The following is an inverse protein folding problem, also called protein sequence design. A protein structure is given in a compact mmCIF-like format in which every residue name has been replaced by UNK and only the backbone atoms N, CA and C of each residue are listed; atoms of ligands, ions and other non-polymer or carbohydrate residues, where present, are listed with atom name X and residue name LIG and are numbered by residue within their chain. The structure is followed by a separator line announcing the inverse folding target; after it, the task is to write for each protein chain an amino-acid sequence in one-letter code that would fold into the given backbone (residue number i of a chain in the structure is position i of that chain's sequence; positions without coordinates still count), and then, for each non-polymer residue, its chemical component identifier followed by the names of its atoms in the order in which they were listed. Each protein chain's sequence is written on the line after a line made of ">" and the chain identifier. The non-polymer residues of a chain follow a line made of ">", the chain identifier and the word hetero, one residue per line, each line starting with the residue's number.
data_IF_576943660827
#
_entry.id   IF_576943660827
#
_cell.length_a   1.000
_cell.length_b   1.000
_cell.length_c   1.000
_cell.angle_alpha   90.00
_cell.angle_beta   90.00
_cell.angle_gamma   90.00
#
_symmetry.space_group_name_H-M   'P 1'
#
loop_
_entity.id
_entity.type
_entity.pdbx_description
1 polymer ?
#
# COMPACT_ATOMS: atom_id res chain seq x y z
N UNK A 1 -0.75 4.40 25.09
CA UNK A 1 -0.03 5.04 24.13
C UNK A 1 -0.76 5.44 22.56
N UNK A 2 0.05 6.70 22.47
CA UNK A 2 -0.73 7.25 21.57
C UNK A 2 -0.15 7.22 19.78
N UNK A 3 -1.00 7.01 18.94
CA UNK A 3 -0.35 6.28 17.55
C UNK A 3 -0.76 7.76 16.88
N UNK A 4 -0.16 8.44 15.72
CA UNK A 4 -0.37 9.18 14.79
C UNK A 4 -0.79 7.98 13.39
N UNK A 5 -1.52 8.62 12.98
CA UNK A 5 -1.99 7.49 11.34
C UNK A 5 -2.30 8.71 10.36
N UNK A 6 -1.18 8.94 9.54
CA UNK A 6 -1.39 9.41 8.34
C UNK A 6 -1.82 8.42 7.30
N UNK A 7 -2.51 9.02 6.47
CA UNK A 7 -3.19 8.14 5.11
C UNK A 7 -4.40 7.17 5.96
N UNK A 8 -4.90 7.38 6.92
CA UNK A 8 -6.33 7.08 7.53
C UNK A 8 -7.56 6.81 6.90
N UNK A 9 -7.52 7.46 6.08
CA UNK A 9 -8.66 7.86 4.80
C UNK A 9 -8.52 7.28 3.83
N UNK A 10 -7.65 6.39 3.61
CA UNK A 10 -7.07 5.29 3.03
C UNK A 10 -7.74 3.95 3.65
N UNK A 11 -7.98 2.82 1.98
CA UNK A 11 -8.83 1.82 1.95
C UNK A 11 -8.20 0.97 3.74
N UNK A 12 -6.71 0.73 3.20
CA UNK A 12 -5.84 0.38 4.51
C UNK A 12 -5.97 1.07 5.99
N UNK A 13 -5.87 2.36 5.70
CA UNK A 13 -6.38 3.15 6.91
C UNK A 13 -7.88 3.06 7.81
N UNK A 14 -8.78 2.84 6.53
CA UNK A 14 -10.36 2.82 7.35
C UNK A 14 -10.31 1.16 8.06
N UNK A 15 -9.55 0.28 7.33
CA UNK A 15 -9.92 -1.57 7.90
C UNK A 15 -8.68 -1.22 9.06
N UNK A 16 -7.44 -0.43 9.10
CA UNK A 16 -7.22 -0.82 10.79
C UNK A 16 -7.45 0.11 11.84
N UNK A 17 -8.06 1.26 11.32
CA UNK A 17 -8.79 1.91 12.61
C UNK A 17 -9.78 1.75 12.98
N UNK A 18 -10.50 0.58 12.40
CA UNK A 18 -11.73 0.34 12.59
C UNK A 18 -11.27 -0.82 13.44
N UNK A 19 -10.15 -1.68 13.18
CA UNK A 19 -9.79 -2.55 14.20
C UNK A 19 -8.93 -2.05 15.48
N UNK A 20 -8.59 -1.08 15.23
CA UNK A 20 -7.48 -0.64 16.76
C UNK A 20 -8.61 0.09 17.77
N UNK A 21 -9.91 1.06 17.25
CA UNK A 21 -10.86 0.90 17.69
C UNK A 21 -11.36 -0.47 19.06
N UNK A 22 -10.92 -1.17 18.93
CA UNK A 22 -11.77 -2.80 19.46
C UNK A 22 -10.47 -2.30 20.59
N UNK A 23 -9.59 -1.87 20.37
CA UNK A 23 -8.36 -1.92 21.90
C UNK A 23 -8.75 -0.50 22.36
N UNK A 24 -8.41 -0.86 24.38
CA UNK A 24 -8.73 0.60 24.38
C UNK A 24 -7.50 1.11 25.10
N UNK A 25 -6.47 0.60 24.69
CA UNK A 25 -4.64 0.79 25.15
C UNK A 25 -4.31 1.92 24.39
N UNK A 26 -4.89 2.28 23.03
CA UNK A 26 -4.49 3.10 21.53
C UNK A 26 -5.09 4.42 21.67
N UNK A 27 -4.47 5.46 22.00
CA UNK A 27 -5.54 6.51 21.34
C UNK A 27 -4.96 7.08 19.95
N UNK A 28 -5.78 7.56 18.93
CA UNK A 28 -6.01 7.47 17.90
C UNK A 28 -5.93 8.93 17.65
N UNK A 29 -4.91 9.41 16.82
CA UNK A 29 -5.12 11.13 16.33
C UNK A 29 -4.37 10.30 14.76
N UNK A 30 -5.47 11.01 13.75
CA UNK A 30 -5.78 10.98 12.39
C UNK A 30 -5.14 12.06 11.61
N UNK A 31 -4.32 12.24 10.57
CA UNK A 31 -3.85 13.07 10.24
C UNK A 31 -4.98 13.43 8.58
N UNK A 32 -5.38 14.17 8.50
CA UNK A 32 -6.76 14.46 7.22
C UNK A 32 -6.19 15.68 6.76
N UNK A 33 -6.58 15.73 5.35
CA UNK A 33 -6.49 16.93 4.45
C UNK A 33 -7.73 17.59 4.74
N UNK A 34 -8.78 17.23 4.88
CA UNK A 34 -10.39 18.27 4.71
C UNK A 34 -10.89 17.43 5.85
N UNK A 35 -11.69 18.38 6.56
CA UNK A 35 -12.25 18.07 8.00
C UNK A 35 -13.32 16.94 7.83
N UNK A 36 -13.62 16.64 6.18
CA UNK A 36 -15.18 16.05 6.26
C UNK A 36 -14.51 14.44 6.03
N UNK A 37 -13.71 13.93 7.43
CA UNK A 37 -13.16 12.68 7.59
C UNK A 37 -14.76 11.82 8.65
N UNK A 38 -14.98 10.70 8.43
CA UNK A 38 -15.92 10.30 8.27
C UNK A 38 -16.21 9.16 9.27
N UNK A 39 -14.97 10.02 10.70
CA UNK A 39 -14.37 9.32 11.82
C UNK A 39 -14.94 10.20 12.59
N UNK A 40 -16.14 9.49 13.50
CA UNK A 40 -17.51 9.72 14.53
C UNK A 40 -16.98 8.97 15.99
N UNK A 41 -16.04 8.89 15.94
CA UNK A 41 -15.66 8.14 17.08
C UNK A 41 -14.21 8.89 18.29
N UNK A 42 -15.10 9.04 19.88
CA UNK A 42 -14.84 9.62 20.42
C UNK A 42 -13.33 9.37 20.68
N UNK A 43 -12.30 8.08 20.28
CA UNK A 43 -11.06 7.70 20.51
C UNK A 43 -10.17 7.94 19.50
N UNK A 44 -10.96 8.88 18.18
CA UNK A 44 -10.20 9.28 17.30
C UNK A 44 -10.03 10.97 17.67
N UNK A 45 -8.91 11.37 17.61
CA UNK A 45 -8.30 12.76 17.29
C UNK A 45 -8.19 13.04 15.89
N UNK A 46 -8.65 14.12 15.07
CA UNK A 46 -8.79 14.61 13.99
C UNK A 46 -7.66 15.65 14.02
N UNK A 47 -6.74 15.65 13.08
CA UNK A 47 -6.01 16.44 13.09
C UNK A 47 -6.03 17.15 11.69
N UNK A 48 -6.18 18.11 11.31
CA UNK A 48 -6.04 18.88 9.88
C UNK A 48 -4.43 19.32 9.57
N UNK A 49 -4.07 18.41 8.53
CA UNK A 49 -2.53 18.87 7.75
C UNK A 49 -2.20 18.54 6.60
N UNK A 50 -0.93 18.67 5.88
CA UNK A 50 -0.59 18.05 4.81
C UNK A 50 0.81 17.87 5.01
N UNK A 51 0.90 16.96 4.30
CA UNK A 51 3.06 16.05 4.26
C UNK A 51 3.79 17.57 3.77
N UNK A 52 3.11 18.26 3.13
CA UNK A 52 3.98 19.69 2.01
C UNK A 52 4.17 20.36 3.56
N UNK A 53 3.10 20.54 4.58
CA UNK A 53 3.53 21.94 5.04
C UNK A 53 3.84 21.47 6.65
N UNK A 54 5.31 21.43 6.82
CA UNK A 54 6.21 21.25 8.07
C UNK A 54 5.48 21.58 9.33
N UNK A 55 4.48 23.14 8.93
CA UNK A 55 3.92 23.56 10.66
C UNK A 55 2.45 22.77 11.19
N UNK A 56 1.86 22.18 9.94
CA UNK A 56 0.85 21.19 10.14
C UNK A 56 1.62 19.80 10.46
N UNK A 57 2.26 19.46 10.69
CA UNK A 57 3.28 18.30 11.18
C UNK A 57 3.42 18.03 12.08
N UNK A 58 4.55 19.33 12.58
CA UNK A 58 5.16 19.56 13.98
C UNK A 58 3.53 19.83 14.94
N UNK A 59 2.45 20.49 14.60
CA UNK A 59 1.14 20.21 15.75
C UNK A 59 0.77 18.62 15.72
N UNK A 60 0.46 17.93 14.19
CA UNK A 60 -0.03 16.68 14.30
C UNK A 60 0.83 15.74 15.02
N UNK A 61 2.62 15.75 15.10
CA UNK A 61 3.61 14.98 15.64
C UNK A 61 3.58 15.27 17.67
N UNK A 62 3.04 16.42 17.89
CA UNK A 62 3.03 16.63 19.12
C UNK A 62 2.93 15.89 20.14
N UNK A 63 3.42 15.13 21.18
CA UNK A 63 2.98 14.10 22.58
C UNK A 63 2.41 12.91 21.63
N UNK A 64 2.69 12.41 20.73
CA UNK A 64 2.73 11.27 19.49
C UNK A 64 4.22 10.28 20.06
N UNK A 65 3.73 9.32 20.77
CA UNK A 65 4.52 8.26 21.02
C UNK A 65 4.98 7.29 19.46
N UNK A 66 4.28 7.08 18.97
CA UNK A 66 4.07 6.20 17.74
C UNK A 66 3.56 6.56 16.12
N UNK A 67 4.42 7.44 15.13
CA UNK A 67 3.68 7.77 13.76
C UNK A 67 3.64 6.44 13.32
N UNK A 68 2.52 5.77 12.57
CA UNK A 68 1.96 5.22 11.17
C UNK A 68 1.88 5.52 10.20
N UNK A 69 3.00 5.65 9.31
CA UNK A 69 2.75 6.11 8.01
C UNK A 69 2.39 5.41 6.77
N UNK A 70 0.67 5.74 6.26
CA UNK A 70 0.47 5.28 5.03
C UNK A 70 0.16 5.82 3.96
N UNK A 71 -0.01 7.07 4.23
CA UNK A 71 -0.11 8.51 3.27
C UNK A 71 1.02 8.47 2.40
N UNK A 72 0.45 7.87 1.04
CA UNK A 72 1.16 8.08 -0.41
C UNK A 72 0.53 8.22 -1.67
N UNK A 73 0.79 8.44 -2.55
CA UNK A 73 0.20 8.71 -3.90
C UNK A 73 0.47 7.53 -4.45
N UNK A 74 -0.07 6.48 -4.95
CA UNK A 74 0.00 5.45 -5.76
C UNK A 74 0.08 5.05 -7.23
N UNK A 75 -1.33 6.19 -7.86
CA UNK A 75 -1.19 6.57 -9.34
C UNK A 75 -1.64 8.28 -9.75
N UNK A 76 -0.46 8.36 -10.23
CA UNK A 76 -0.96 10.11 -11.25
C UNK A 76 0.16 9.66 -12.08
N UNK A 77 -0.59 10.83 -13.13
CA UNK A 77 0.07 10.98 -15.01
C UNK A 77 1.09 11.99 -14.25
N UNK A 78 1.36 12.43 -13.21
CA UNK A 78 2.22 13.70 -13.26
C UNK A 78 3.34 13.24 -12.25
N UNK A 79 4.45 12.78 -12.47
CA UNK A 79 5.66 12.02 -12.31
C UNK A 79 5.99 12.46 -11.04
N UNK A 80 6.44 13.75 -11.05
CA UNK A 80 6.93 14.54 -9.62
C UNK A 80 6.29 14.53 -8.55
N UNK A 81 4.69 14.37 -9.20
CA UNK A 81 4.26 14.32 -7.54
C UNK A 81 4.38 12.92 -6.98
N UNK A 82 4.91 12.02 -7.40
CA UNK A 82 5.44 10.66 -6.57
C UNK A 82 6.68 11.50 -5.33
N UNK A 83 7.84 11.79 -6.09
CA UNK A 83 9.16 11.90 -5.29
C UNK A 83 8.38 13.29 -4.42
N UNK A 84 7.17 14.30 -4.25
CA UNK A 84 7.01 15.38 -3.66
C UNK A 84 5.54 14.69 -2.75
N UNK A 85 5.18 13.69 -2.83
CA UNK A 85 3.99 13.38 -1.70
C UNK A 85 4.92 12.21 -1.15
N UNK A 86 5.62 12.05 -2.09
CA UNK A 86 6.13 10.48 -0.90
C UNK A 86 7.42 10.14 -0.60
N UNK A 87 8.40 11.25 -0.88
CA UNK A 87 9.83 11.17 -0.47
C UNK A 87 9.94 12.36 0.29
N UNK A 88 9.29 13.39 -0.05
CA UNK A 88 10.08 15.09 0.47
C UNK A 88 8.39 14.91 1.84
N UNK A 89 6.95 14.94 1.28
CA UNK A 89 7.03 14.58 2.33
C UNK A 89 6.73 13.34 3.51
N UNK A 90 7.26 12.21 3.39
CA UNK A 90 7.77 11.75 4.16
C UNK A 90 8.71 12.24 5.13
N UNK A 91 9.62 12.69 4.60
CA UNK A 91 11.22 13.58 4.71
C UNK A 91 10.49 14.93 6.32
N UNK A 92 9.13 15.35 5.54
CA UNK A 92 9.07 16.25 6.65
C UNK A 92 8.28 15.90 7.53
N UNK A 93 7.87 14.93 7.48
CA UNK A 93 7.59 13.97 8.50
C UNK A 93 8.20 13.06 9.61
N UNK A 94 9.46 12.87 9.38
CA UNK A 94 10.15 12.68 9.54
C UNK A 94 11.01 13.44 10.58
N UNK A 95 11.19 14.75 9.73
CA UNK A 95 11.73 15.62 10.49
C UNK A 95 10.63 16.20 12.10
N UNK A 96 9.24 15.97 11.36
CA UNK A 96 8.85 16.38 12.66
C UNK A 96 8.30 15.34 13.98
N UNK A 97 8.74 14.52 13.73
CA UNK A 97 8.74 13.48 14.13
C UNK A 97 9.94 13.39 15.34
N UNK A 98 11.17 13.89 14.70
CA UNK A 98 12.34 13.85 15.44
C UNK A 98 11.97 15.15 16.69
N UNK A 99 11.33 16.23 15.65
CA UNK A 99 11.75 17.76 16.66
C UNK A 99 10.55 17.06 17.84
N UNK A 100 9.64 16.31 17.36
CA UNK A 100 8.45 15.83 18.96
C UNK A 100 9.32 14.78 19.52
N UNK A 101 10.57 14.20 19.74
CA UNK A 101 10.61 13.16 20.25
C UNK A 101 9.71 11.56 19.64
N UNK A 102 9.22 11.52 18.63
CA UNK A 102 8.66 10.50 18.51
C UNK A 102 9.43 9.42 18.50
N UNK A 103 8.79 8.11 19.45
CA UNK A 103 9.73 7.05 20.03
C UNK A 103 9.81 5.77 18.83
N UNK A 104 9.10 6.03 17.83
CA UNK A 104 9.03 4.54 16.56
C UNK A 104 8.19 5.45 15.70
N UNK A 105 8.67 5.06 14.18
CA UNK A 105 8.50 5.65 13.09
C UNK A 105 8.13 4.18 12.15
N UNK A 106 6.92 3.85 11.48
CA UNK A 106 6.38 2.72 11.20
C UNK A 106 6.12 3.29 9.68
N UNK A 107 6.86 2.60 8.85
CA UNK A 107 6.52 3.37 7.41
C UNK A 107 5.75 2.24 6.22
N UNK A 108 5.03 2.53 5.40
CA UNK A 108 4.16 1.83 5.09
C UNK A 108 4.76 1.68 3.77
N UNK A 109 5.51 0.71 2.84
CA UNK A 109 6.11 0.74 1.61
C UNK A 109 5.86 -0.26 0.37
N UNK A 110 6.26 -0.25 -0.30
CA UNK A 110 6.14 -1.38 -1.47
C UNK A 110 6.95 -1.91 -1.82
N UNK A 111 7.19 -3.32 -2.46
CA UNK A 111 7.91 -4.33 -2.79
C UNK A 111 8.25 -3.91 -3.81
N UNK A 112 7.68 -2.71 -4.47
CA UNK A 112 8.42 -2.25 -5.69
C UNK A 112 9.41 -1.25 -5.90
N UNK A 113 9.75 -0.46 -4.26
CA UNK A 113 10.48 0.36 -3.74
C UNK A 113 12.02 0.13 -4.16
N UNK A 114 12.66 -0.05 -5.15
CA UNK A 114 13.77 0.09 -5.98
C UNK A 114 13.65 0.98 -7.27
N UNK A 115 15.45 0.87 -7.47
CA UNK A 115 15.00 2.29 -8.97
C UNK A 115 14.89 1.72 -10.20
N UNK A 116 14.47 0.33 -10.31
CA UNK A 116 13.71 -0.05 -11.58
C UNK A 116 11.76 -0.20 -11.73
N UNK A 117 11.97 0.15 -10.27
CA UNK A 117 10.10 0.33 -9.76
C UNK A 117 9.43 0.97 -10.76
N UNK A 118 9.82 1.83 -11.55
CA UNK A 118 9.34 2.98 -12.26
C UNK A 118 9.33 4.34 -11.08
N UNK A 119 8.81 5.42 -11.63
CA UNK A 119 8.93 7.23 -10.48
C UNK A 119 8.10 6.65 -9.16
N UNK A 120 6.94 5.37 -9.25
CA UNK A 120 6.29 5.47 -7.78
C UNK A 120 7.54 4.53 -7.03
N UNK A 121 8.28 2.91 -7.58
CA UNK A 121 8.96 2.45 -6.78
C UNK A 121 10.01 3.55 -6.71
N UNK A 122 11.06 4.16 -7.11
CA UNK A 122 12.04 5.43 -6.83
C UNK A 122 11.37 6.18 -5.98
N UNK A 123 10.08 6.67 -5.66
CA UNK A 123 9.42 7.66 -4.67
C UNK A 123 9.87 6.85 -3.29
N UNK A 124 9.31 5.63 -3.17
CA UNK A 124 9.20 5.15 -2.38
C UNK A 124 10.68 4.60 -2.05
N UNK A 125 11.91 4.11 -2.85
CA UNK A 125 12.96 3.89 -2.37
C UNK A 125 13.56 4.71 -1.78
N UNK A 126 13.69 6.10 -2.19
CA UNK A 126 14.26 7.04 -1.24
C UNK A 126 13.06 7.71 -0.16
N UNK A 127 12.39 7.69 0.09
CA UNK A 127 11.24 7.56 1.38
C UNK A 127 12.22 6.59 2.50
N UNK A 128 11.90 5.08 1.98
CA UNK A 128 12.70 4.12 2.43
C UNK A 128 14.17 4.65 3.29
N UNK A 129 14.98 4.83 2.36
CA UNK A 129 16.11 5.81 2.30
C UNK A 129 15.86 6.69 3.96
N UNK A 130 15.34 7.99 3.74
CA UNK A 130 15.14 8.84 4.09
C UNK A 130 14.19 8.19 5.76
N UNK A 131 13.65 7.18 6.21
CA UNK A 131 13.23 6.45 6.93
C UNK A 131 14.30 5.87 7.94
N UNK A 132 15.81 5.08 7.23
CA UNK A 132 16.24 4.55 7.57
C UNK A 132 17.65 5.74 8.59
N UNK A 133 17.45 6.48 8.23
CA UNK A 133 18.07 7.87 8.71
C UNK A 133 17.69 8.30 10.05
N UNK A 134 16.01 7.70 10.14
CA UNK A 134 15.37 8.10 11.58
C UNK A 134 16.41 7.45 12.63
N UNK A 135 16.62 8.47 13.73
CA UNK A 135 17.65 8.65 14.59
C UNK A 135 16.84 7.33 16.04
N UNK A 136 15.78 7.81 16.48
CA UNK A 136 14.79 6.56 16.70
C UNK A 136 14.50 5.54 15.73
N UNK A 137 13.34 4.64 16.76
CA UNK A 137 13.61 3.29 16.20
C UNK A 137 12.54 3.73 14.79
N UNK A 138 13.03 2.78 13.82
CA UNK A 138 11.90 2.63 12.44
C UNK A 138 11.31 1.60 11.95
N UNK A 139 10.32 1.10 11.62
CA UNK A 139 10.01 -0.42 10.73
C UNK A 139 9.80 0.06 9.40
N UNK A 140 9.78 -0.32 8.63
CA UNK A 140 9.53 -0.58 6.81
C UNK A 140 8.93 -1.78 6.46
N UNK A 141 7.28 -1.65 6.01
CA UNK A 141 6.46 -3.09 6.09
C UNK A 141 6.22 -2.32 4.28
N UNK A 142 7.08 -3.44 3.59
CA UNK A 142 6.84 -3.40 1.71
C UNK A 142 5.79 -4.17 1.61
N UNK A 143 4.48 -3.18 1.37
CA UNK A 143 3.73 -4.43 1.08
C UNK A 143 3.52 -5.01 -0.52
N UNK A 144 3.05 -6.44 -0.76
CA UNK A 144 2.72 -6.48 -2.10
C UNK A 144 1.68 -6.02 -2.42
N UNK A 145 0.71 -6.82 -3.58
CA UNK A 145 -0.36 -6.61 -3.98
C UNK A 145 -1.50 -6.77 -3.28
N UNK A 146 -1.90 -5.84 -1.92
CA UNK A 146 -2.98 -5.91 -1.37
C UNK A 146 -4.48 -5.97 -2.11
N UNK A 147 -5.31 -6.63 -1.68
CA UNK A 147 -6.84 -7.35 -2.01
C UNK A 147 -7.56 -7.53 -0.70
N UNK A 148 -8.60 -7.09 -0.77
CA UNK A 148 -9.93 -7.27 0.12
C UNK A 148 -10.22 -5.73 0.76
N UNK A 149 -9.40 -4.66 0.35
CA UNK A 149 -9.36 -3.72 0.41
C UNK A 149 -10.81 -2.71 0.12
N UNK A 150 -11.40 -3.13 -0.94
CA UNK A 150 -12.78 -2.46 -1.40
C UNK A 150 -12.33 -2.52 -2.77
N UNK A 151 -13.63 -1.65 -3.53
CA UNK A 151 -13.93 -2.20 -4.69
C UNK A 151 -13.00 -1.65 -5.84
N UNK A 152 -11.77 -0.66 -5.90
CA UNK A 152 -10.89 0.67 -6.31
C UNK A 152 -9.64 -0.34 -6.35
N UNK A 153 -9.30 -1.30 -5.58
CA UNK A 153 -8.03 -1.89 -5.78
C UNK A 153 -7.79 -3.16 -6.88
N UNK A 154 -6.79 -3.53 -7.55
CA UNK A 154 -6.46 -4.63 -9.07
C UNK A 154 -6.87 -5.57 -8.66
N UNK A 155 -7.49 -6.20 -7.99
CA UNK A 155 -7.72 -7.58 -8.33
C UNK A 155 -9.38 -7.16 -8.19
N UNK A 156 -9.56 -6.19 -7.22
CA UNK A 156 -11.39 -6.07 -7.58
C UNK A 156 -11.46 -5.58 -8.62
N UNK A 157 -11.39 -4.81 -9.31
CA UNK A 157 -11.24 -3.94 -10.55
C UNK A 157 -11.06 -5.52 -11.72
N UNK A 158 -9.94 -6.22 -11.37
CA UNK A 158 -10.10 -7.58 -12.36
C UNK A 158 -11.34 -8.65 -12.40
N UNK A 159 -11.50 -8.83 -11.29
CA UNK A 159 -13.09 -9.49 -10.91
C UNK A 159 -13.70 -9.14 -11.36
N UNK A 160 -14.40 -7.43 -11.84
CA UNK A 160 -15.31 -6.75 -12.36
C UNK A 160 -15.20 -6.77 -13.68
N UNK A 161 -13.75 -6.50 -14.31
CA UNK A 161 -13.48 -6.71 -15.57
C UNK A 161 -13.92 -8.33 -16.66
N UNK A 162 -13.33 -9.12 -15.05
CA UNK A 162 -13.94 -10.48 -15.54
C UNK A 162 -15.17 -10.65 -15.61
N UNK A 163 -15.94 -10.36 -14.66
CA UNK A 163 -17.91 -9.87 -14.80
C UNK A 163 -18.27 -9.20 -15.94
N UNK A 164 -17.97 -8.61 -16.28
CA UNK A 164 -18.50 -7.63 -17.39
C UNK A 164 -18.22 -8.32 -18.73
N UNK A 165 -16.75 -8.42 -18.98
CA UNK A 165 -16.47 -8.89 -20.59
C UNK A 165 -15.98 -10.17 -20.73
N UNK A 166 -16.62 -10.63 -22.35
CA UNK A 166 -15.89 -12.03 -22.46
C UNK A 166 -14.66 -12.21 -22.65
N UNK A 167 -13.93 -11.46 -23.35
CA UNK A 167 -12.47 -10.88 -24.12
C UNK A 167 -11.66 -10.21 -22.80
N UNK A 168 -10.65 -11.36 -22.24
CA UNK A 168 -9.82 -10.74 -20.73
C UNK A 168 -8.50 -10.32 -21.31
N UNK A 169 -7.82 -8.87 -22.16
CA UNK A 169 -6.92 -8.35 -22.46
C UNK A 169 -5.57 -8.83 -21.46
N UNK A 170 -4.92 -9.37 -22.12
CA UNK A 170 -3.28 -10.27 -21.24
C UNK A 170 -2.14 -9.17 -21.81
N UNK A 171 -2.08 -8.46 -20.60
CA UNK A 171 -0.45 -7.62 -21.47
C UNK A 171 0.89 -8.84 -21.64
N UNK A 172 1.76 -8.26 -22.46
CA UNK A 172 2.68 -9.46 -22.88
C UNK A 172 2.19 -10.85 -22.72
N UNK A 173 3.29 -11.51 -22.11
CA UNK A 173 2.55 -13.39 -21.75
C UNK A 173 1.96 -13.72 -20.78
N UNK A 174 1.29 -11.97 -20.00
CA UNK A 174 0.70 -12.44 -18.63
C UNK A 174 1.91 -13.42 -17.65
N UNK A 175 2.79 -13.83 -17.79
CA UNK A 175 3.90 -14.65 -16.35
C UNK A 175 4.15 -14.19 -15.50
N UNK A 176 4.11 -12.78 -15.21
CA UNK A 176 4.18 -11.64 -14.11
C UNK A 176 4.03 -12.31 -12.60
N UNK A 177 4.72 -12.87 -12.39
CA UNK A 177 4.93 -13.31 -11.32
C UNK A 177 4.66 -11.93 -9.62
N UNK A 178 3.26 -12.51 -8.92
CA UNK A 178 2.45 -11.60 -7.83
C UNK A 178 2.73 -11.90 -6.65
N UNK A 179 2.49 -11.16 -5.73
CA UNK A 179 1.89 -12.60 -4.14
C UNK A 179 0.89 -11.43 -3.40
N UNK A 180 0.03 -11.94 -3.95
CA UNK A 180 -1.19 -10.86 -3.67
C UNK A 180 -1.43 -11.52 -2.08
N UNK A 181 -1.45 -10.15 -1.11
CA UNK A 181 -1.96 -10.65 0.71
C UNK A 181 -3.10 -10.01 0.64
N UNK A 182 -3.54 -10.62 1.69
CA UNK A 182 -5.23 -10.67 1.86
C UNK A 182 -5.14 -9.08 3.14
N UNK A 183 -6.21 -8.52 3.15
CA UNK A 183 -5.99 -6.90 3.67
C UNK A 183 -6.00 -6.93 5.42
N UNK A 184 -6.83 -8.40 6.05
CA UNK A 184 -7.02 -8.77 7.00
C UNK A 184 -5.43 -8.73 7.43
N UNK A 185 -4.45 -9.78 7.18
CA UNK A 185 -3.12 -9.99 7.46
C UNK A 185 -2.38 -9.32 7.34
N UNK A 186 -2.76 -7.87 6.44
CA UNK A 186 -2.03 -6.91 6.57
C UNK A 186 -2.00 -5.34 7.88
N UNK A 187 -3.83 -5.96 7.81
CA UNK A 187 -4.24 -4.71 9.07
C UNK A 187 -3.48 -5.63 10.53
N UNK A 188 -3.25 -6.98 10.61
CA UNK A 188 -2.58 -7.64 11.65
C UNK A 188 -1.84 -7.24 12.01
N UNK A 189 -0.33 -7.38 10.98
CA UNK A 189 1.07 -7.45 10.57
C UNK A 189 1.32 -5.87 11.25
N UNK A 190 0.49 -4.89 10.47
CA UNK A 190 0.41 -3.34 10.82
C UNK A 190 0.31 -2.89 12.55
N UNK A 191 -0.70 -3.92 12.98
CA UNK A 191 -1.20 -3.59 14.43
C UNK A 191 -0.18 -4.47 15.38
N UNK A 192 0.43 -5.48 15.14
CA UNK A 192 1.58 -6.07 15.77
C UNK A 192 2.75 -5.27 15.30
N UNK A 193 3.14 -4.81 14.51
CA UNK A 193 4.04 -3.64 14.27
C UNK A 193 4.12 -2.29 15.23
N UNK A 194 2.59 -2.31 14.95
CA UNK A 194 2.41 -1.13 16.25
C UNK A 194 3.01 -1.24 17.98
N UNK A 195 2.39 -2.71 18.34
CA UNK A 195 2.25 -2.96 19.92
C UNK A 195 3.99 -4.06 20.28
N UNK A 196 4.56 -4.56 19.14
CA UNK A 196 6.02 -4.74 19.27
C UNK A 196 6.64 -4.33 19.84
N UNK A 197 7.91 -3.81 20.54
CA UNK A 197 8.47 -3.01 21.13
C UNK A 197 10.01 -3.72 20.90
N UNK A 198 10.68 -4.71 21.07
CA UNK A 198 11.46 -5.68 21.05
C UNK A 198 12.18 -5.37 19.30
N UNK A 199 11.41 -4.44 18.53
CA UNK A 199 11.94 -4.73 16.83
C UNK A 199 12.36 -3.60 16.66
N UNK A 200 13.97 -3.44 16.25
CA UNK A 200 14.34 -2.19 16.16
C UNK A 200 15.24 -2.48 14.64
N UNK A 201 14.50 -1.25 14.12
CA UNK A 201 15.10 -0.69 12.53
C UNK A 201 15.08 -1.67 11.71
N UNK A 202 13.98 -2.33 11.44
CA UNK A 202 14.11 -3.49 10.26
C UNK A 202 13.11 -3.38 9.62
N UNK A 203 13.05 -3.89 8.48
CA UNK A 203 12.52 -4.13 7.03
C UNK A 203 12.12 -5.13 6.77
N UNK A 204 10.97 -4.99 6.48
CA UNK A 204 10.16 -6.66 6.25
C UNK A 204 9.47 -6.25 4.88
N UNK A 205 9.42 -7.63 4.36
CA UNK A 205 8.37 -7.55 2.70
C UNK A 205 7.31 -8.68 3.49
N UNK A 206 6.55 -8.05 3.04
CA UNK A 206 4.62 -8.16 3.76
C UNK A 206 3.91 -8.63 2.38
N UNK A 207 4.14 -10.12 2.18
CA UNK A 207 3.74 -11.04 0.89
C UNK A 207 2.69 -12.01 1.38
N UNK A 208 1.78 -12.35 0.09
CA UNK A 208 1.08 -13.41 0.34
C UNK A 208 2.37 -14.89 0.24
N UNK A 209 1.80 -15.91 0.64
CA UNK A 209 2.36 -17.19 0.95
C UNK A 209 2.85 -17.98 -0.45
N UNK A 210 2.27 -17.42 -1.64
CA UNK A 210 2.71 -17.95 -3.10
C UNK A 210 2.81 -17.07 -4.00
N UNK A 211 3.36 -17.36 -5.25
CA UNK A 211 4.09 -16.60 -6.29
C UNK A 211 3.06 -17.50 -7.21
N UNK A 212 1.91 -16.35 -7.63
CA UNK A 212 1.29 -16.85 -8.44
C UNK A 212 1.58 -15.76 -9.77
N UNK A 213 1.13 -16.53 -11.26
CA UNK A 213 1.41 -15.32 -11.86
C UNK A 213 0.02 -15.16 -12.26
N UNK A 214 0.12 -13.78 -13.05
CA UNK A 214 -1.35 -13.22 -13.51
C UNK A 214 -2.32 -13.65 -14.62
N UNK A 215 -1.94 -14.71 -15.19
CA UNK A 215 -2.80 -15.58 -15.77
C UNK A 215 -3.32 -16.33 -15.28
N UNK A 216 -2.58 -17.17 -14.01
CA UNK A 216 -2.73 -17.91 -13.20
C UNK A 216 -4.01 -17.38 -11.93
N UNK A 217 -3.80 -16.04 -11.32
CA UNK A 217 -4.82 -14.95 -11.19
C UNK A 217 -6.14 -15.07 -11.81
N UNK A 218 -6.31 -15.11 -12.75
CA UNK A 218 -7.37 -14.90 -14.03
C UNK A 218 -7.82 -16.41 -14.05
N UNK A 219 -7.14 -17.23 -14.34
CA UNK A 219 -7.86 -18.85 -14.27
C UNK A 219 -8.46 -19.07 -12.90
N UNK A 220 -7.94 -18.54 -12.14
CA UNK A 220 -8.60 -18.77 -10.57
C UNK A 220 -9.79 -18.23 -10.70
N UNK A 221 -9.63 -16.64 -10.43
CA UNK A 221 -11.05 -15.87 -10.36
C UNK A 221 -11.94 -16.62 -11.48
N UNK A 222 -11.66 -16.67 -12.69
CA UNK A 222 -12.67 -17.33 -14.06
C UNK A 222 -13.38 -18.71 -13.17
N UNK A 223 -12.36 -19.32 -12.84
CA UNK A 223 -13.46 -20.66 -11.70
C UNK A 223 -13.94 -20.89 -11.13
N UNK A 224 -13.39 -19.92 -10.20
CA UNK A 224 -14.55 -19.40 -9.05
C UNK A 224 -16.45 -19.03 -9.44
N UNK A 225 -15.76 -17.83 -10.54
CA UNK A 225 -17.03 -17.16 -11.28
C UNK A 225 -17.89 -17.93 -11.92
N UNK A 226 -17.71 -19.49 -12.01
CA UNK A 226 -18.23 -19.79 -13.08
C UNK A 226 -18.15 -19.49 -14.15
N UNK A 227 -17.67 -19.10 -14.96
CA UNK A 227 -17.88 -18.04 -16.01
C UNK A 227 -16.59 -18.72 -17.17
N UNK A 228 -16.96 -18.67 -18.39
CA UNK A 228 -15.48 -18.78 -19.47
C UNK A 228 -15.88 -17.57 -20.42
N UNK A 229 -14.40 -17.06 -20.36
CA UNK A 229 -13.47 -15.94 -20.42
C UNK A 229 -12.41 -16.63 -21.47
N UNK A 230 -12.49 -15.99 -22.67
CA UNK A 230 -11.28 -15.72 -23.97
C UNK A 230 -9.97 -14.66 -23.41
N UNK A 231 -8.84 -15.27 -23.30
CA UNK A 231 -7.89 -14.49 -23.22
C UNK A 231 -6.99 -13.83 -24.11
N UNK A 232 -6.90 -12.85 -24.43
CA UNK A 232 -6.04 -11.91 -25.58
C UNK A 232 -4.97 -11.09 -25.37
N UNK A 233 -4.15 -11.90 -25.83
CA UNK A 233 -2.69 -11.33 -25.27
C UNK A 233 -2.29 -10.02 -26.16
N UNK A 234 -1.83 -9.14 -25.54
CA UNK A 234 -1.41 -8.22 -25.92
C UNK A 234 0.35 -7.53 -26.03
N UNK A 235 0.51 -7.91 -27.25
CA UNK A 235 2.31 -7.37 -27.30
C UNK A 235 2.50 -6.39 -26.20
N UNK A 236 3.70 -6.09 -25.65
CA UNK A 236 4.32 -4.82 -24.92
C UNK A 236 4.25 -3.73 -25.59
N UNK A 237 5.25 -4.30 -26.79
CA UNK A 237 5.47 -3.06 -27.67
C UNK A 237 3.97 -2.25 -27.57
N UNK A 238 2.61 -3.26 -28.33
CA UNK A 238 1.29 -2.25 -28.53
C UNK A 238 1.31 -1.51 -27.46
N UNK A 239 1.62 -2.04 -26.36
CA UNK A 239 0.50 -1.46 -25.17
C UNK A 239 1.37 -0.06 -24.70
N UNK A 240 2.75 -0.23 -24.80
CA UNK A 240 3.52 1.00 -24.82
C UNK A 240 3.71 1.97 -25.75
N UNK A 241 3.12 1.61 -26.69
CA UNK A 241 3.03 2.68 -28.04
C UNK A 241 1.02 3.46 -27.63
N UNK A 242 0.35 2.81 -27.45
CA UNK A 242 -1.14 3.24 -27.15
C UNK A 242 -0.68 4.28 -25.96
N UNK A 243 -0.17 3.47 -24.90
CA UNK A 243 0.11 4.47 -23.58
C UNK A 243 0.70 5.62 -23.91
N UNK A 244 1.74 5.58 -24.83
CA UNK A 244 2.63 6.95 -25.35
C UNK A 244 1.79 7.62 -26.00
N UNK A 245 0.86 7.33 -26.99
CA UNK A 245 -0.04 7.75 -27.68
C UNK A 245 -1.16 8.38 -27.30
N UNK A 246 -2.02 7.80 -26.02
CA UNK A 246 -2.71 8.39 -25.37
C UNK A 246 -2.23 9.27 -24.54
N UNK A 247 -0.93 9.49 -23.81
CA UNK A 247 -0.57 10.97 -23.29
C UNK A 247 -0.35 11.97 -23.95
N UNK A 248 0.51 11.64 -25.06
CA UNK A 248 0.09 12.69 -25.89
C UNK A 248 -1.21 13.57 -26.29
N UNK A 249 -2.43 12.81 -26.47
CA UNK A 249 -3.70 13.13 -26.59
C UNK A 249 -4.15 13.49 -25.34
N UNK A 250 -3.82 13.95 -24.29
CA UNK A 250 -4.01 13.74 -22.71
C UNK A 250 -5.41 13.16 -22.17
N UNK A 251 -5.16 12.24 -22.97
CA UNK A 251 -6.23 11.06 -22.18
C UNK A 251 -5.99 9.92 -21.31
N UNK A 252 -6.40 9.96 -20.16
CA UNK A 252 -5.45 9.65 -18.89
C UNK A 252 -6.05 8.52 -18.21
N UNK A 253 -6.22 7.67 -19.24
CA UNK A 253 -6.56 6.23 -18.85
C UNK A 253 -5.71 5.02 -18.55
N UNK A 254 -4.44 4.89 -18.86
CA UNK A 254 -3.38 4.25 -18.13
C UNK A 254 -2.12 5.06 -17.44
N UNK A 255 -1.85 4.79 -16.14
CA UNK A 255 -0.71 5.15 -15.79
C UNK A 255 0.47 4.33 -16.14
N UNK A 256 1.48 4.83 -16.54
CA UNK A 256 2.71 4.72 -17.74
C UNK A 256 3.46 3.86 -16.40
N UNK A 257 3.77 4.37 -15.28
CA UNK A 257 4.61 3.81 -14.07
C UNK A 257 4.08 2.57 -13.26
N UNK A 258 3.26 1.85 -14.25
CA UNK A 258 2.13 0.39 -13.81
C UNK A 258 3.17 -0.36 -14.68
N UNK A 259 3.79 -0.68 -16.01
CA UNK A 259 4.58 -1.30 -16.70
C UNK A 259 6.25 -1.87 -15.40
N UNK A 260 6.26 -0.85 -15.37
CA UNK A 260 7.74 -0.90 -14.83
C UNK A 260 7.50 -1.98 -13.55
N UNK A 261 6.75 -1.40 -12.56
CA UNK A 261 5.83 -1.85 -11.41
C UNK A 261 5.62 -3.42 -11.44
N UNK A 262 5.05 -3.82 -12.88
CA UNK A 262 5.02 -5.17 -13.02
C UNK A 262 6.17 -6.41 -13.54
N UNK A 263 7.41 -5.70 -13.98
CA UNK A 263 8.40 -6.11 -14.86
C UNK A 263 9.65 -6.14 -13.83
N UNK A 264 9.63 -5.37 -12.64
CA UNK A 264 10.53 -5.00 -11.49
C UNK A 264 10.71 -6.10 -10.81
N UNK A 265 11.72 -7.07 -10.48
CA UNK A 265 12.07 -7.66 -9.19
C UNK A 265 11.71 -7.72 -8.40
N UNK A 266 10.58 -8.47 -7.42
CA UNK A 266 10.00 -8.02 -6.38
C UNK A 266 10.92 -8.53 -5.26
N UNK A 267 11.34 -8.34 -3.70
CA UNK A 267 11.39 -9.70 -2.60
C UNK A 267 10.26 -9.89 -2.11
N UNK A 268 10.65 -11.59 -1.83
CA UNK A 268 9.61 -12.38 -1.67
C UNK A 268 9.61 -13.09 -0.36
N UNK A 269 10.77 -12.90 0.46
CA UNK A 269 11.52 -13.86 1.68
C UNK A 269 10.20 -12.68 3.01
N UNK A 270 9.28 -13.32 3.57
CA UNK A 270 8.73 -13.25 4.26
C UNK A 270 9.04 -13.45 5.86
N UNK A 271 9.80 -13.98 6.29
CA UNK A 271 9.97 -14.91 7.14
C UNK A 271 10.69 -14.23 8.13
N UNK A 272 11.31 -12.88 8.11
CA UNK A 272 11.42 -12.23 9.25
C UNK A 272 10.38 -12.41 9.82
N UNK A 273 9.11 -11.29 8.56
CA UNK A 273 8.00 -11.33 9.54
C UNK A 273 7.17 -12.19 10.09
N UNK A 274 6.94 -13.60 9.67
CA UNK A 274 6.99 -14.59 10.60
C UNK A 274 7.75 -14.67 11.53
N UNK A 275 8.24 -14.44 12.24
CA UNK A 275 9.54 -14.29 13.32
C UNK A 275 8.72 -13.30 14.26
N UNK A 276 9.30 -12.02 13.30
CA UNK A 276 9.33 -10.99 14.56
C UNK A 276 7.63 -10.29 14.71
N UNK A 277 7.34 -10.50 13.76
CA UNK A 277 5.67 -9.91 13.35
C UNK A 277 4.69 -10.55 13.38
N UNK A 278 4.75 -11.99 13.80
CA UNK A 278 3.69 -12.99 13.72
C UNK A 278 2.53 -13.08 12.73
N UNK A 279 3.24 -12.59 11.29
CA UNK A 279 2.77 -12.44 10.24
C UNK A 279 2.25 -13.95 10.00
N UNK A 280 1.18 -14.63 9.62
CA UNK A 280 0.97 -15.58 8.81
C UNK A 280 -0.77 -15.60 7.73
N UNK A 281 0.14 -14.98 6.44
CA UNK A 281 -0.65 -14.70 5.50
C UNK A 281 -1.21 -15.87 4.99
N UNK A 282 -3.16 -15.41 5.10
CA UNK A 282 -3.70 -16.75 4.15
C UNK A 282 -3.11 -16.62 2.70
N UNK A 283 -3.14 -18.05 1.96
CA UNK A 283 -3.70 -18.61 0.91
C UNK A 283 -4.43 -17.72 0.16
N UNK A 284 -4.07 -17.37 -1.44
CA UNK A 284 -4.86 -16.42 -2.28
C UNK A 284 -6.00 -17.04 -2.19
N UNK A 285 -6.34 -17.69 -2.02
CA UNK A 285 -7.68 -18.63 -2.73
C UNK A 285 -8.55 -18.38 -1.15
N UNK A 286 -8.21 -18.59 -0.59
CA UNK A 286 -9.17 -18.48 0.62
C UNK A 286 -9.39 -16.73 1.22
N UNK A 287 -8.47 -15.99 0.72
CA UNK A 287 -8.96 -14.65 0.58
C UNK A 287 -10.27 -14.28 -0.30
N UNK A 288 -9.95 -14.72 -1.50
CA UNK A 288 -10.62 -14.23 -2.27
C UNK A 288 -12.19 -14.97 -2.32
N UNK A 289 -12.22 -16.19 -1.54
CA UNK A 289 -13.34 -16.73 -1.10
C UNK A 289 -14.60 -16.12 -0.25
N UNK A 290 -13.69 -15.66 0.71
CA UNK A 290 -14.04 -14.19 1.54
C UNK A 290 -14.78 -13.23 1.24
N UNK A 291 -14.11 -12.33 -0.15
CA UNK A 291 -14.44 -11.38 -1.03
C UNK A 291 -16.00 -11.65 -1.60
N UNK A 292 -15.83 -12.76 -2.31
CA UNK A 292 -16.87 -13.40 -3.09
C UNK A 292 -18.19 -13.64 -2.14
N UNK A 293 -18.16 -14.06 -1.59
CA UNK A 293 -19.73 -14.66 -0.24
C UNK A 293 -19.79 -13.18 0.65
N UNK A 294 -19.30 -12.32 0.52
CA UNK A 294 -19.67 -10.36 0.91
C UNK A 294 -19.89 -9.86 -0.30
#
# INVERSE_FOLDING_TARGET
>A
MKLLITGGTGKIGENLIKKLLQSNEIKIRVLVKKEESCFKDSKIEIIKGNLLDLNSLFKATKNIDIVLHLAGITHTNKKELYFKINTIGTQNLLKASEKNNVKKFIYISSRTACEQGGEYGQSKFFAEKNVQEYKNNWIILQLAEVYGAGKKEAISRLINLIKKNYLIPIIGNGQYLLSPVFIDDIVNVIINSVKYDNIYKKKYVIAGPEEISYIDIIDYLVSILKLKRLKIFIPLFIVRFLTYLLYILNINFVVRDQIPRLLCKKPINIDAAKVDLNFNPCKFENGIKKIIQE
#
